data_IF_696222919238
#
_entry.id   IF_696222919238
#
_cell.length_a   1.000
_cell.length_b   1.000
_cell.length_c   1.000
_cell.angle_alpha   90.00
_cell.angle_beta   90.00
_cell.angle_gamma   90.00
#
_symmetry.space_group_name_H-M   'P 1'
#
loop_
_entity.id
_entity.type
_entity.pdbx_description
1 polymer ?
#
# COMPACT_ATOMS: atom_id res chain seq x y z
N UNK A 1 17.62 21.47 22.62
CA UNK A 1 17.07 21.50 21.48
C UNK A 1 15.43 21.20 21.20
N UNK A 2 14.25 21.25 21.38
CA UNK A 2 13.22 20.76 21.39
C UNK A 2 12.92 20.99 19.36
N UNK A 3 12.97 20.24 18.46
CA UNK A 3 13.07 20.17 17.22
C UNK A 3 10.94 20.56 16.99
N UNK A 4 10.57 21.47 16.65
CA UNK A 4 9.21 21.41 16.28
C UNK A 4 8.89 21.50 14.62
N UNK A 5 8.18 20.48 14.28
CA UNK A 5 7.92 20.62 12.45
C UNK A 5 6.25 20.57 12.67
N UNK A 6 6.04 21.90 11.77
CA UNK A 6 4.45 21.76 11.74
C UNK A 6 4.20 21.71 10.22
N UNK A 7 2.92 21.12 9.77
CA UNK A 7 2.65 21.53 8.23
C UNK A 7 1.11 21.39 8.14
N UNK A 8 0.72 21.71 7.40
CA UNK A 8 -0.94 21.30 7.18
C UNK A 8 -0.97 21.11 5.99
N UNK A 9 -1.99 19.40 5.48
CA UNK A 9 -1.19 18.45 4.56
C UNK A 9 -2.84 18.19 4.33
N UNK A 10 -3.41 18.92 3.20
CA UNK A 10 -5.24 18.24 2.55
C UNK A 10 -5.95 18.13 4.18
N UNK A 11 -6.00 19.14 4.85
CA UNK A 11 -6.89 19.56 6.47
C UNK A 11 -6.74 19.10 7.14
N UNK A 12 -5.53 18.57 7.23
CA UNK A 12 -5.06 17.86 8.52
C UNK A 12 -4.19 18.88 9.14
N UNK A 13 -3.50 19.13 9.97
CA UNK A 13 -2.72 19.42 11.06
C UNK A 13 -1.93 18.42 10.84
N UNK A 14 -0.41 18.81 11.19
CA UNK A 14 0.46 17.82 11.29
C UNK A 14 1.69 18.64 12.04
N UNK A 15 1.94 18.02 13.49
CA UNK A 15 2.74 18.74 14.12
C UNK A 15 3.51 17.67 14.67
N UNK A 16 4.85 17.49 14.86
CA UNK A 16 5.84 16.62 15.15
C UNK A 16 6.85 17.69 16.42
N UNK A 17 6.82 17.61 17.73
CA UNK A 17 7.84 16.96 18.73
C UNK A 17 8.70 16.45 19.05
N UNK A 18 9.95 16.94 19.23
CA UNK A 18 10.94 15.77 19.84
C UNK A 18 11.68 16.50 20.86
N UNK A 19 11.41 15.27 22.02
CA UNK A 19 12.21 15.85 23.24
C UNK A 19 13.61 15.07 23.23
N UNK A 20 13.99 15.50 23.80
CA UNK A 20 16.05 15.23 24.21
C UNK A 20 15.83 13.69 24.89
N UNK A 21 14.82 13.62 25.36
CA UNK A 21 14.80 12.20 26.35
C UNK A 21 14.55 11.00 25.78
N UNK A 22 14.63 10.22 24.69
CA UNK A 22 14.62 9.22 23.76
C UNK A 22 13.60 8.99 23.16
N UNK A 23 12.59 10.08 22.94
CA UNK A 23 10.97 10.02 22.07
C UNK A 23 10.74 10.83 21.08
N UNK A 24 9.73 11.06 20.48
CA UNK A 24 8.98 12.07 20.20
C UNK A 24 7.05 12.13 19.68
N UNK A 25 6.90 13.12 19.66
CA UNK A 25 5.48 13.17 19.67
C UNK A 25 4.94 13.37 18.52
N UNK A 26 3.72 13.23 18.11
CA UNK A 26 3.19 13.26 16.40
C UNK A 26 1.50 13.72 16.68
N UNK A 27 1.31 14.60 16.20
CA UNK A 27 0.33 15.26 16.27
C UNK A 27 -0.70 14.90 14.52
N UNK A 28 -1.25 14.33 14.22
CA UNK A 28 -2.29 14.04 13.10
C UNK A 28 -4.00 14.51 13.13
N UNK A 29 -4.28 15.92 12.92
CA UNK A 29 -5.44 16.01 13.10
C UNK A 29 -5.76 15.85 14.76
N UNK A 30 -6.45 15.65 15.52
CA UNK A 30 -7.36 15.45 17.15
C UNK A 30 -6.22 13.83 17.60
N UNK A 31 -5.28 13.36 16.92
CA UNK A 31 -4.73 12.35 17.39
C UNK A 31 -3.42 12.80 17.71
N UNK A 32 -3.02 12.45 19.05
CA UNK A 32 -1.79 12.70 19.65
C UNK A 32 -1.46 11.30 19.76
N UNK A 33 0.12 11.07 19.53
CA UNK A 33 1.03 9.60 19.68
C UNK A 33 2.53 10.15 20.29
N UNK A 34 2.45 9.36 20.76
CA UNK A 34 3.91 9.16 21.59
C UNK A 34 5.18 8.06 21.17
N UNK A 35 5.90 8.06 20.74
CA UNK A 35 6.96 7.32 20.04
C UNK A 35 8.42 6.83 20.64
N UNK A 36 9.09 5.83 20.91
CA UNK A 36 10.21 5.40 20.56
C UNK A 36 11.03 5.05 19.24
N UNK A 37 11.79 5.44 18.93
CA UNK A 37 11.90 4.13 17.78
C UNK A 37 14.06 3.93 18.37
N UNK A 38 14.36 2.77 17.28
CA UNK A 38 15.92 2.41 17.81
C UNK A 38 16.26 2.93 16.11
N UNK A 39 17.63 3.25 15.91
CA UNK A 39 18.57 3.14 15.18
C UNK A 39 18.55 2.29 13.88
N UNK A 40 17.92 1.40 14.05
CA UNK A 40 17.99 0.11 13.04
C UNK A 40 16.58 -0.20 12.05
N UNK A 41 15.85 1.07 12.83
CA UNK A 41 14.14 0.72 12.00
C UNK A 41 14.11 2.01 11.75
N UNK A 42 13.13 2.01 10.77
CA UNK A 42 12.83 3.01 9.63
C UNK A 42 12.30 4.33 10.17
N UNK A 43 13.09 5.40 9.82
CA UNK A 43 12.65 6.53 10.22
C UNK A 43 13.23 6.87 11.30
N UNK A 44 14.69 6.87 12.23
CA UNK A 44 15.03 6.80 13.96
C UNK A 44 14.37 8.26 14.25
N UNK A 45 14.45 9.24 13.62
CA UNK A 45 14.51 10.70 13.58
C UNK A 45 12.97 11.28 13.75
N UNK A 46 12.21 10.85 13.47
CA UNK A 46 10.70 11.27 13.83
C UNK A 46 9.92 10.68 12.58
N UNK A 47 8.79 11.21 12.33
CA UNK A 47 7.52 10.66 11.78
C UNK A 47 8.12 10.62 10.25
N UNK A 48 8.33 9.95 9.07
CA UNK A 48 8.88 10.10 7.60
C UNK A 48 7.80 10.84 6.96
N UNK A 49 8.49 11.51 6.27
CA UNK A 49 7.50 12.51 5.25
C UNK A 49 6.26 11.91 4.26
N UNK A 50 6.77 11.11 3.50
CA UNK A 50 6.20 9.94 2.77
C UNK A 50 5.19 9.40 3.41
N UNK A 51 5.31 8.97 5.17
CA UNK A 51 4.12 8.07 5.57
C UNK A 51 3.02 9.57 5.73
N UNK A 52 3.62 10.51 6.44
CA UNK A 52 2.57 11.72 6.48
C UNK A 52 1.45 11.96 5.49
N UNK A 53 2.64 12.40 4.12
CA UNK A 53 1.69 12.12 2.80
C UNK A 53 0.75 11.36 2.53
N UNK A 54 1.23 10.30 2.93
CA UNK A 54 -0.07 8.93 3.09
C UNK A 54 -1.23 8.88 3.50
N UNK A 55 -1.03 9.45 4.83
CA UNK A 55 -1.68 9.24 5.94
C UNK A 55 -2.95 10.89 5.81
N UNK A 56 -2.43 11.98 5.10
CA UNK A 56 -3.15 13.11 4.78
C UNK A 56 -4.21 12.52 4.08
N UNK A 57 -4.23 11.86 3.18
CA UNK A 57 -5.18 11.34 2.20
C UNK A 57 -5.99 9.70 2.29
N UNK A 58 -5.70 9.33 3.62
CA UNK A 58 -6.29 7.85 4.09
C UNK A 58 -7.94 8.54 4.83
N UNK A 59 -8.80 7.98 4.43
CA UNK A 59 -9.71 8.38 5.25
C UNK A 59 -10.33 6.45 5.81
N UNK A 60 -10.44 7.04 6.81
CA UNK A 60 -11.07 5.64 8.00
C UNK A 60 -12.20 5.48 7.77
N UNK A 61 -13.47 4.48 8.55
CA UNK A 61 -14.35 4.25 8.59
C UNK A 61 -14.15 3.25 9.87
N UNK A 62 -15.24 3.23 10.86
CA UNK A 62 -15.11 3.02 11.93
C UNK A 62 -15.28 1.11 11.77
N UNK A 63 -16.08 0.35 10.76
CA UNK A 63 -16.09 -0.62 9.85
C UNK A 63 -14.73 -1.10 9.17
N UNK A 64 -14.03 0.19 9.07
CA UNK A 64 -12.47 -0.29 8.09
C UNK A 64 -11.73 -1.58 8.97
N UNK A 65 -11.05 -2.58 8.21
CA UNK A 65 -10.15 -3.34 8.78
C UNK A 65 -8.89 -3.45 8.40
N UNK A 66 -8.23 -2.57 9.12
CA UNK A 66 -6.64 -2.18 8.36
C UNK A 66 -5.62 -2.89 8.59
N UNK A 67 -4.45 -3.18 7.51
CA UNK A 67 -3.04 -3.65 7.41
C UNK A 67 -1.98 -2.49 7.55
N UNK A 68 -2.03 -2.12 8.89
CA UNK A 68 -0.37 -1.22 8.49
C UNK A 68 1.00 -2.58 7.99
N UNK A 69 1.11 -2.18 6.67
CA UNK A 69 2.38 -3.35 6.20
C UNK A 69 3.81 -2.94 5.99
N UNK A 70 4.67 -3.10 6.68
CA UNK A 70 5.88 -2.67 6.72
C UNK A 70 6.11 -1.51 7.92
N UNK A 71 5.52 -2.41 8.90
CA UNK A 71 4.74 -0.69 9.84
C UNK A 71 6.44 -0.05 10.59
N UNK A 72 7.59 -0.59 10.52
CA UNK A 72 8.34 0.01 11.41
C UNK A 72 7.92 -0.16 12.82
N UNK A 73 8.18 1.32 13.36
CA UNK A 73 7.97 1.51 14.71
C UNK A 73 6.30 1.76 14.89
N UNK A 74 5.46 1.34 14.05
CA UNK A 74 4.01 1.58 14.10
C UNK A 74 3.20 2.69 14.04
N UNK A 75 3.75 3.74 13.51
CA UNK A 75 3.21 5.50 13.21
C UNK A 75 1.56 5.24 12.48
N UNK A 76 1.23 4.33 11.41
CA UNK A 76 0.32 4.16 10.46
C UNK A 76 -0.76 3.28 11.75
N UNK A 77 0.00 2.05 12.18
CA UNK A 77 -0.83 1.47 12.72
C UNK A 77 -1.63 1.90 13.99
N UNK A 78 -1.13 2.59 14.67
CA UNK A 78 -1.32 3.22 16.38
C UNK A 78 -2.20 4.38 15.91
N UNK A 79 -1.85 5.01 14.64
CA UNK A 79 -2.62 6.20 14.38
C UNK A 79 -4.28 5.60 13.65
N UNK A 80 -4.65 4.67 12.70
CA UNK A 80 -5.66 3.87 12.51
C UNK A 80 -6.15 3.44 13.67
N UNK A 81 -5.53 2.90 14.76
CA UNK A 81 -6.15 2.19 15.91
C UNK A 81 -7.17 3.32 16.72
N UNK A 82 -6.48 4.55 17.12
CA UNK A 82 -6.72 5.88 17.76
C UNK A 82 -8.63 6.06 16.90
N UNK A 83 -8.28 5.51 15.51
CA UNK A 83 -9.60 6.31 15.35
C UNK A 83 -10.84 5.28 14.89
N UNK A 84 -10.27 3.66 14.79
CA UNK A 84 -11.30 2.35 14.25
C UNK A 84 -11.50 1.60 15.36
N UNK A 85 -10.48 1.92 16.23
CA UNK A 85 -10.07 0.65 17.51
C UNK A 85 -9.14 -0.12 17.12
N UNK A 86 -8.55 -0.53 18.34
CA UNK A 86 -7.12 -1.69 17.93
C UNK A 86 -7.54 -2.79 17.44
N UNK A 87 -8.62 -4.05 18.04
CA UNK A 87 -8.89 -4.90 17.45
C UNK A 87 -9.68 -5.03 15.61
N UNK A 88 -9.77 -3.68 15.16
CA UNK A 88 -9.92 -3.28 13.60
C UNK A 88 -7.95 -3.38 12.88
N UNK A 89 -7.37 -3.49 13.65
CA UNK A 89 -6.35 -3.20 13.11
C UNK A 89 -4.78 -4.27 13.11
N UNK A 90 -4.39 -4.77 12.42
CA UNK A 90 -3.12 -5.64 12.11
C UNK A 90 -1.57 -4.63 11.71
N UNK A 91 -1.10 -5.02 12.09
CA UNK A 91 0.85 -4.43 11.96
C UNK A 91 1.45 -5.68 11.42
N UNK A 92 2.11 -5.35 10.62
CA UNK A 92 3.34 -6.66 10.57
C UNK A 92 4.61 -5.89 9.78
N UNK A 93 5.52 -6.54 10.17
CA UNK A 93 7.13 -6.51 9.78
C UNK A 93 7.79 -7.40 9.91
N UNK A 94 8.91 -7.69 8.92
CA UNK A 94 9.84 -8.82 8.51
C UNK A 94 10.73 -8.55 9.69
N UNK A 95 11.47 -7.30 10.23
CA UNK A 95 12.59 -6.91 11.17
C UNK A 95 11.89 -7.23 12.48
N UNK A 96 12.47 -7.97 13.50
CA UNK A 96 12.02 -8.07 14.96
C UNK A 96 12.26 -6.89 15.64
N UNK A 97 13.17 -6.04 15.26
CA UNK A 97 13.42 -5.06 15.96
C UNK A 97 12.06 -4.23 16.04
N UNK A 98 11.76 -3.79 14.58
CA UNK A 98 10.42 -2.98 14.24
C UNK A 98 9.27 -3.62 14.95
N UNK A 99 8.99 -5.20 14.77
CA UNK A 99 7.96 -5.83 15.71
C UNK A 99 7.92 -5.51 17.56
N UNK A 100 9.24 -5.25 17.60
CA UNK A 100 9.39 -5.04 19.34
C UNK A 100 8.85 -3.78 19.75
N UNK A 101 9.54 -2.80 18.35
CA UNK A 101 9.51 -1.52 19.21
C UNK A 101 7.79 -0.96 18.67
N UNK A 102 7.33 -1.61 17.43
CA UNK A 102 6.07 -1.36 17.45
C UNK A 102 4.87 -1.64 18.37
N UNK A 103 5.53 -3.00 19.21
CA UNK A 103 4.61 -3.08 20.48
C UNK A 103 5.07 -2.44 21.77
N UNK A 104 5.72 -2.01 21.96
CA UNK A 104 6.34 -0.68 23.11
C UNK A 104 5.80 0.22 22.31
N UNK A 105 5.52 0.96 21.74
CA UNK A 105 4.70 1.78 20.91
C UNK A 105 3.31 1.47 21.19
N UNK A 106 3.00 0.64 20.94
CA UNK A 106 1.37 0.36 21.32
C UNK A 106 1.12 0.80 22.51
N UNK A 107 1.82 -0.18 23.76
CA UNK A 107 1.82 -0.14 24.94
C UNK A 107 2.06 1.45 25.55
N UNK A 108 2.80 2.48 25.11
CA UNK A 108 2.90 3.93 25.05
C UNK A 108 1.80 4.87 25.15
N UNK A 109 1.01 4.40 23.78
CA UNK A 109 -0.47 4.83 23.52
C UNK A 109 -1.19 4.58 23.89
N UNK A 110 -1.56 3.31 24.31
CA UNK A 110 -2.72 3.23 25.26
C UNK A 110 -3.41 2.20 24.63
N UNK A 111 -2.87 1.31 23.08
CA UNK A 111 -3.77 0.34 22.32
C UNK A 111 -3.04 -1.14 22.02
N UNK A 112 -3.92 -1.66 22.18
CA UNK A 112 -3.69 -3.18 22.30
C UNK A 112 -3.73 -3.37 20.56
N UNK A 113 -2.53 -3.32 19.46
CA UNK A 113 -2.85 -3.44 18.33
C UNK A 113 -1.97 -5.11 17.95
N UNK A 114 -2.50 -6.12 17.10
CA UNK A 114 -2.22 -6.90 16.87
C UNK A 114 -0.73 -6.87 16.04
N UNK A 115 0.70 -7.03 16.25
CA UNK A 115 1.79 -6.79 15.59
C UNK A 115 2.62 -8.39 15.17
N UNK A 116 2.56 -8.44 14.03
CA UNK A 116 3.09 -10.07 13.96
C UNK A 116 4.50 -9.94 12.88
N UNK A 117 5.32 -10.66 13.08
CA UNK A 117 6.02 -10.70 12.34
C UNK A 117 6.12 -11.68 11.19
N UNK A 118 6.42 -11.11 9.92
CA UNK A 118 6.12 -11.36 8.86
C UNK A 118 6.83 -10.91 7.93
N UNK A 119 7.45 -11.64 7.17
CA UNK A 119 7.75 -11.27 5.48
C UNK A 119 6.57 -10.91 4.01
N UNK A 120 6.26 -9.52 4.43
CA UNK A 120 4.94 -9.03 4.53
C UNK A 120 3.47 -9.83 4.61
N UNK A 121 2.77 -10.26 4.05
CA UNK A 121 1.47 -11.02 3.69
C UNK A 121 1.86 -12.69 3.60
N UNK A 122 3.12 -13.21 3.69
CA UNK A 122 3.17 -14.67 3.62
C UNK A 122 3.15 -15.23 5.02
N UNK A 123 3.43 -14.84 5.86
CA UNK A 123 3.58 -15.31 7.24
C UNK A 123 2.10 -14.92 8.55
N UNK A 124 1.07 -14.39 7.84
CA UNK A 124 -0.08 -13.69 8.26
C UNK A 124 -1.07 -14.88 8.01
N UNK A 125 -1.98 -15.30 9.03
CA UNK A 125 -2.99 -16.09 8.35
C UNK A 125 -4.04 -16.01 7.84
N UNK A 126 -4.08 -17.17 6.78
CA UNK A 126 -4.98 -17.10 5.43
C UNK A 126 -6.00 -16.53 5.55
N UNK A 127 -7.02 -16.41 6.59
CA UNK A 127 -8.48 -16.15 6.71
C UNK A 127 -8.19 -14.83 6.71
N UNK A 128 -6.99 -14.02 7.26
CA UNK A 128 -7.38 -12.17 7.65
C UNK A 128 -7.76 -11.76 6.30
N UNK A 129 -8.16 -10.79 5.97
CA UNK A 129 -9.47 -9.77 4.91
C UNK A 129 -9.12 -8.62 5.55
N UNK A 130 -8.32 -7.52 4.88
CA UNK A 130 -8.64 -6.09 4.96
C UNK A 130 -9.45 -5.09 3.85
N UNK A 131 -9.96 -4.40 4.55
CA UNK A 131 -10.77 -3.06 3.87
C UNK A 131 -9.18 -2.05 3.21
N UNK A 132 -8.78 -1.72 4.05
CA UNK A 132 -7.27 -1.02 3.68
C UNK A 132 -6.05 -1.65 4.08
N UNK A 133 -5.31 -1.42 3.01
CA UNK A 133 -4.07 -1.65 3.43
C UNK A 133 -3.06 -0.35 3.20
N UNK A 134 -2.17 -0.76 4.12
CA UNK A 134 -0.98 1.12 4.15
C UNK A 134 -0.08 0.57 3.79
N UNK A 135 0.90 0.96 2.99
CA UNK A 135 2.26 0.78 3.24
C UNK A 135 3.29 1.62 2.66
N UNK A 136 4.69 2.11 3.54
CA UNK A 136 5.43 2.89 2.67
C UNK A 136 6.72 1.78 2.42
N UNK A 137 7.01 1.16 1.52
CA UNK A 137 7.72 -0.01 1.89
C UNK A 137 9.37 0.57 1.56
N UNK A 138 10.44 -0.27 1.87
CA UNK A 138 11.65 1.37 1.40
C UNK A 138 11.78 0.56 0.26
N UNK A 139 12.93 2.23 -0.14
CA UNK A 139 12.86 2.92 -1.50
C UNK A 139 14.17 2.46 -2.04
N UNK A 140 15.51 2.00 -1.50
CA UNK A 140 16.55 1.46 -2.04
C UNK A 140 16.70 0.25 -2.29
N UNK A 141 15.78 -1.23 -2.21
CA UNK A 141 15.76 -2.10 -2.24
C UNK A 141 14.97 -2.69 -3.54
N UNK A 142 15.25 -3.30 -4.20
CA UNK A 142 14.45 -3.74 -6.18
C UNK A 142 13.21 -4.28 -5.51
N UNK A 143 12.64 -3.94 -6.84
CA UNK A 143 10.93 -4.19 -6.79
C UNK A 143 10.27 -5.35 -6.14
N UNK A 144 11.04 -5.94 -5.75
CA UNK A 144 10.32 -7.94 -5.60
C UNK A 144 9.75 -7.49 -4.18
N UNK A 145 10.23 -6.43 -3.09
CA UNK A 145 9.75 -6.43 -1.70
C UNK A 145 8.43 -5.45 -2.32
N UNK A 146 8.13 -4.35 -2.60
CA UNK A 146 6.95 -3.82 -2.76
C UNK A 146 5.77 -4.89 -4.32
N UNK A 147 6.47 -5.49 -4.94
CA UNK A 147 5.83 -6.47 -5.90
C UNK A 147 5.17 -6.88 -5.03
N UNK A 148 5.65 -7.80 -4.20
CA UNK A 148 4.92 -8.96 -2.98
C UNK A 148 3.72 -8.30 -2.48
N UNK A 149 3.95 -7.01 -2.03
CA UNK A 149 3.05 -6.00 -1.20
C UNK A 149 1.50 -5.84 -1.78
N UNK A 150 2.30 -5.88 -3.72
CA UNK A 150 0.98 -5.24 -4.42
C UNK A 150 -0.01 -6.66 -4.73
N UNK A 151 0.75 -7.72 -4.59
CA UNK A 151 0.38 -8.72 -5.51
C UNK A 151 -0.50 -9.42 -4.43
N UNK A 152 -0.03 -9.53 -3.17
CA UNK A 152 -0.22 -10.43 -1.90
C UNK A 152 -1.62 -9.38 -1.08
N UNK A 153 -1.62 -8.64 -1.57
CA UNK A 153 -2.24 -7.53 -0.67
C UNK A 153 -3.40 -7.46 -1.53
N UNK A 154 -3.22 -7.01 -2.88
CA UNK A 154 -4.65 -7.32 -3.74
C UNK A 154 -5.95 -8.87 -3.17
N UNK A 155 -4.95 -10.12 -2.88
CA UNK A 155 -5.56 -10.73 -2.44
C UNK A 155 -6.52 -10.86 -1.32
N UNK A 156 -5.80 -10.29 -0.32
CA UNK A 156 -6.14 -9.97 0.86
C UNK A 156 -7.00 -9.24 1.25
N UNK A 157 -7.31 -8.07 0.26
CA UNK A 157 -8.10 -6.94 0.22
C UNK A 157 -9.73 -7.72 -0.09
N UNK A 158 -10.52 -7.24 0.65
CA UNK A 158 -12.04 -7.74 0.41
C UNK A 158 -12.24 -6.58 -1.20
N UNK A 159 -13.39 -6.96 -1.17
CA UNK A 159 -13.93 -6.32 -2.81
C UNK A 159 -14.32 -4.63 -2.18
N UNK A 160 -13.84 -3.50 -2.95
CA UNK A 160 -14.24 -2.65 -2.39
C UNK A 160 -13.00 -2.04 -1.47
N UNK A 161 -12.09 -2.66 -1.24
CA UNK A 161 -10.88 -2.34 0.09
C UNK A 161 -9.78 -1.98 -0.74
N UNK A 162 -9.17 -0.96 -0.14
CA UNK A 162 -8.39 0.08 -0.81
C UNK A 162 -6.93 -0.10 -0.22
N UNK A 163 -6.34 -0.16 -1.64
CA UNK A 163 -4.68 -0.20 -0.96
C UNK A 163 -3.77 1.21 -1.03
N UNK A 164 -3.31 1.69 -0.01
CA UNK A 164 -2.60 3.08 -0.08
C UNK A 164 -0.99 2.72 -0.04
N UNK A 165 -0.21 3.16 -1.14
CA UNK A 165 1.36 3.27 -0.83
C UNK A 165 1.44 4.77 -1.33
N UNK A 166 2.93 4.90 -0.40
CA UNK A 166 3.93 5.98 -0.71
C UNK A 166 5.44 5.78 -1.41
N UNK A 167 5.92 6.70 -1.74
CA UNK A 167 7.24 6.50 -2.06
C UNK A 167 7.93 7.81 -3.03
N UNK A 168 9.13 7.71 -3.53
CA UNK A 168 9.43 8.87 -4.34
C UNK A 168 9.52 8.08 -6.27
N UNK A 169 9.06 7.13 -5.97
CA UNK A 169 9.36 6.29 -7.53
C UNK A 169 7.48 5.97 -8.14
N UNK A 170 7.80 7.13 -9.10
CA UNK A 170 6.33 6.72 -9.42
C UNK A 170 6.33 5.78 -10.74
N UNK A 171 6.63 6.23 -11.39
CA UNK A 171 6.25 4.83 -12.72
C UNK A 171 6.25 3.19 -12.56
N UNK A 172 7.05 2.78 -11.95
CA UNK A 172 6.73 1.54 -11.42
C UNK A 172 5.79 0.89 -10.66
N UNK A 173 5.53 1.99 -9.86
CA UNK A 173 4.75 1.51 -8.92
C UNK A 173 2.96 1.43 -9.19
N UNK A 174 3.22 2.90 -10.27
CA UNK A 174 1.68 3.05 -10.81
C UNK A 174 1.44 2.61 -12.12
N UNK A 175 2.12 1.42 -12.91
CA UNK A 175 2.06 0.72 -13.67
C UNK A 175 2.07 -0.73 -12.70
N UNK A 176 2.46 -0.89 -12.07
CA UNK A 176 2.43 -2.45 -11.44
C UNK A 176 1.02 -2.40 -10.79
N UNK A 177 0.52 -1.34 -9.86
CA UNK A 177 -0.55 -0.87 -9.08
C UNK A 177 -2.50 -1.04 -10.34
N UNK A 178 -1.65 -0.44 -11.34
CA UNK A 178 -2.89 -0.18 -12.47
C UNK A 178 -2.49 -1.61 -13.14
N UNK A 179 -1.85 -2.51 -13.04
CA UNK A 179 -1.88 -3.80 -14.16
C UNK A 179 -2.59 -4.69 -13.05
N UNK A 180 -2.24 -4.79 -11.73
CA UNK A 180 -2.88 -5.50 -10.41
C UNK A 180 -4.62 -5.38 -10.30
N UNK A 181 -4.90 -3.84 -9.67
CA UNK A 181 -6.13 -3.33 -9.38
C UNK A 181 -7.41 -2.77 -10.73
N UNK A 182 -6.23 -2.45 -11.75
CA UNK A 182 -7.36 -1.99 -13.08
C UNK A 182 -7.39 -0.71 -13.53
N UNK A 183 -6.69 -0.31 -11.99
CA UNK A 183 -6.77 1.41 -12.23
C UNK A 183 -6.51 2.22 -10.74
N UNK A 184 -5.43 2.95 -10.70
CA UNK A 184 -5.20 3.64 -9.73
C UNK A 184 -4.81 5.03 -9.59
N UNK A 185 -5.29 6.13 -8.50
CA UNK A 185 -5.04 7.41 -8.37
C UNK A 185 -3.71 7.62 -7.77
N UNK A 186 -2.73 8.73 -8.41
CA UNK A 186 -1.88 9.64 -7.37
C UNK A 186 -2.00 10.63 -7.44
N UNK A 187 -1.48 11.00 -6.67
CA UNK A 187 -1.01 12.40 -5.66
C UNK A 187 0.32 12.58 -5.62
N UNK A 188 0.80 13.77 -5.55
CA UNK A 188 2.43 14.11 -5.59
C UNK A 188 2.26 15.35 -4.16
N UNK A 189 2.70 14.77 -3.53
CA UNK A 189 2.36 15.40 -2.17
C UNK A 189 3.83 15.80 -1.48
N UNK A 190 4.42 16.75 -1.48
CA UNK A 190 6.19 17.08 -0.54
C UNK A 190 7.01 16.77 -1.63
N UNK A 191 6.74 16.40 -2.52
CA UNK A 191 7.95 15.45 -3.56
C UNK A 191 7.63 13.79 -3.39
N UNK A 192 6.37 13.26 -2.84
CA UNK A 192 5.99 12.09 -2.87
C UNK A 192 5.21 11.47 -3.24
N UNK A 193 5.25 10.69 -4.17
CA UNK A 193 3.99 10.00 -5.04
C UNK A 193 2.56 9.27 -3.72
N UNK A 194 1.75 9.31 -3.25
CA UNK A 194 0.79 8.20 -2.47
C UNK A 194 -0.45 8.06 -4.02
N UNK A 195 -0.41 6.74 -3.56
CA UNK A 195 -1.11 6.07 -4.66
C UNK A 195 -2.25 5.22 -4.08
N UNK A 196 -3.71 5.31 -4.64
CA UNK A 196 -4.38 4.76 -3.55
C UNK A 196 -5.21 4.22 -5.32
N UNK A 197 -5.61 2.68 -5.12
CA UNK A 197 -5.78 1.79 -5.56
C UNK A 197 -6.76 0.96 -5.06
N UNK A 198 -8.11 1.01 -5.50
CA UNK A 198 -9.41 -0.01 -5.09
C UNK A 198 -9.41 -1.13 -5.78
N UNK A 199 -9.97 -2.43 -5.06
CA UNK A 199 -10.13 -3.83 -4.99
C UNK A 199 -11.51 -3.60 -5.98
N UNK A 200 -11.58 -3.73 -7.39
CA UNK A 200 -13.05 -3.51 -7.79
C UNK A 200 -13.41 -5.02 -8.54
N UNK A 201 -14.56 -5.71 -8.60
CA UNK A 201 -15.21 -6.48 -9.78
C UNK A 201 -14.66 -6.16 -10.98
N UNK A 202 -13.57 -7.55 -11.53
CA UNK A 202 -13.31 -7.45 -12.84
C UNK A 202 -14.66 -7.43 -13.51
N UNK A 203 -14.78 -6.86 -13.86
CA UNK A 203 -16.31 -7.30 -15.50
C UNK A 203 -14.89 -8.21 -16.48
N UNK A 204 -16.33 -9.45 -16.42
CA UNK A 204 -15.25 -10.10 -17.48
C UNK A 204 -15.10 -9.59 -18.92
N UNK A 205 -14.06 -9.59 -19.39
CA UNK A 205 -13.29 -9.35 -20.02
C UNK A 205 -14.30 -10.35 -21.74
N UNK A 206 -15.32 -9.68 -22.12
CA UNK A 206 -15.76 -10.32 -23.07
C UNK A 206 -14.86 -10.03 -24.23
N UNK A 207 -14.09 -11.89 -24.32
CA UNK A 207 -13.77 -12.32 -25.22
C UNK A 207 -14.02 -11.62 -26.62
N UNK A 208 -14.22 -10.88 -27.57
CA UNK A 208 -14.18 -10.45 -28.65
C UNK A 208 -13.95 -11.79 -29.19
N UNK A 209 -14.69 -12.25 -30.00
CA UNK A 209 -14.67 -13.32 -30.58
C UNK A 209 -13.82 -13.31 -31.75
N UNK A 210 -12.28 -13.11 -31.72
CA UNK A 210 -12.33 -13.11 -32.89
C UNK A 210 -12.05 -14.21 -34.19
N UNK A 211 -13.34 -12.89 -34.44
CA UNK A 211 -13.45 -13.95 -36.24
C UNK A 211 -12.02 -13.31 -36.32
N UNK A 212 -11.82 -14.25 -37.44
CA UNK A 212 -10.13 -14.72 -37.80
C UNK A 212 -10.83 -13.92 -39.02
N UNK A 213 -10.06 -12.93 -39.27
CA UNK A 213 -9.90 -11.83 -40.32
C UNK A 213 -8.88 -12.27 -40.95
N UNK A 214 -8.84 -13.78 -42.15
CA UNK A 214 -8.14 -14.16 -42.61
C UNK A 214 -7.23 -13.07 -43.34
N UNK A 215 -5.86 -12.81 -42.70
CA UNK A 215 -4.55 -12.06 -43.88
C UNK A 215 -5.43 -12.16 -44.61
N UNK A 216 -5.00 -10.71 -45.77
CA UNK A 216 -5.77 -11.13 -47.02
C UNK A 216 -4.73 -12.14 -47.94
N UNK A 217 -3.44 -11.95 -47.42
CA UNK A 217 -2.39 -12.78 -47.55
C UNK A 217 -2.90 -14.34 -47.69
N UNK A 218 -3.77 -14.87 -46.48
CA UNK A 218 -4.62 -16.35 -46.38
C UNK A 218 -5.41 -16.45 -47.37
N UNK A 219 -6.29 -15.62 -47.70
CA UNK A 219 -7.42 -15.17 -48.70
C UNK A 219 -6.72 -15.59 -50.26
N UNK A 220 -5.33 -14.32 -50.43
CA UNK A 220 -5.09 -14.90 -52.07
C UNK A 220 -4.43 -16.27 -51.81
N UNK A 221 -3.77 -16.83 -50.90
CA UNK A 221 -3.06 -18.36 -51.23
C UNK A 221 -4.39 -19.09 -51.47
N UNK A 222 -5.10 -19.67 -50.39
CA UNK A 222 -6.32 -20.30 -50.77
C UNK A 222 -7.41 -20.35 -52.03
N UNK A 223 -7.85 -18.82 -52.44
CA UNK A 223 -8.33 -18.58 -54.10
C UNK A 223 -7.37 -18.92 -55.12
N UNK A 224 -5.79 -18.82 -55.18
CA UNK A 224 -4.59 -19.47 -55.86
C UNK A 224 -4.92 -21.17 -55.93
N UNK A 225 -5.07 -21.53 -55.15
CA UNK A 225 -5.27 -23.24 -54.83
C UNK A 225 -6.42 -23.68 -55.15
N UNK A 226 -7.93 -23.12 -54.98
CA UNK A 226 -9.02 -22.92 -56.05
C UNK A 226 -8.90 -23.33 -57.62
N UNK A 227 -8.10 -22.34 -58.02
CA UNK A 227 -7.92 -22.42 -59.20
C UNK A 227 -7.06 -22.88 -60.00
N UNK A 228 -6.01 -23.88 -59.55
CA UNK A 228 -5.18 -24.27 -59.98
C UNK A 228 -6.27 -26.19 -59.59
N UNK A 229 -6.87 -26.39 -59.06
CA UNK A 229 -7.71 -27.65 -59.01
C UNK A 229 -8.92 -27.49 -60.34
N UNK A 230 -9.05 -26.55 -60.46
CA UNK A 230 -10.45 -26.10 -61.97
C UNK A 230 -9.60 -26.52 -63.04
N UNK A 231 -8.65 -26.64 -63.22
CA UNK A 231 -7.59 -26.25 -64.31
C UNK A 231 -7.01 -27.78 -64.66
N UNK A 232 -7.11 -28.95 -63.95
CA UNK A 232 -6.96 -30.16 -64.37
C UNK A 232 -7.99 -31.27 -64.25
N UNK A 233 -9.07 -30.62 -64.83
CA UNK A 233 -10.58 -31.44 -65.24
C UNK A 233 -10.78 -31.03 -66.60
#
# INVERSE_FOLDING_TARGET
>A
MDVRFDSYIYGKEIVMERSLSAGFQVNIGDVTMDFVTEAEVFSPQGADRGTLAMLSVVKLEESDKLLDLGCGYGLVGIWAAKQIGAEQVTMCDIAETAVKVARENCERNGVDVAVLKSDGLKDLPEVLRFTKILSNPPYHEDFSVPKGFIELGYKRLELGGVMYMVTKRRDWYYNKLKTVFGGVRVEEIDGYYVFTAEKRERKPVEKKKNEQIMSKKLQRKMSKKKKAHHSNT
#
